data_IF_580829743129
#
_entry.id   IF_580829743129
#
_cell.length_a   1.000
_cell.length_b   1.000
_cell.length_c   1.000
_cell.angle_alpha   90.00
_cell.angle_beta   90.00
_cell.angle_gamma   90.00
#
_symmetry.space_group_name_H-M   'P 1'
#
loop_
_entity.id
_entity.type
_entity.pdbx_description
1 polymer ?
#
# COMPACT_ATOMS: atom_id res chain seq x y z
N UNK A 1 -16.32 13.24 1.78
CA UNK A 1 -15.33 13.85 1.81
C UNK A 1 -14.33 13.74 2.92
N UNK A 2 -13.03 12.92 2.66
CA UNK A 2 -12.25 12.40 3.74
C UNK A 2 -11.17 13.03 4.15
N UNK A 3 -10.90 13.88 5.33
CA UNK A 3 -9.85 14.42 5.17
C UNK A 3 -8.98 13.83 5.65
N UNK A 4 -9.03 13.22 6.62
CA UNK A 4 -7.94 11.58 7.65
C UNK A 4 -7.45 11.24 6.30
N UNK A 5 -6.24 11.22 5.78
CA UNK A 5 -5.09 10.37 5.52
C UNK A 5 -5.22 8.91 5.32
N UNK A 6 -5.49 8.99 6.89
CA UNK A 6 -4.97 7.81 7.40
C UNK A 6 -6.49 6.73 7.47
N UNK A 7 -7.94 7.16 7.22
CA UNK A 7 -8.79 6.87 7.08
C UNK A 7 -8.97 6.48 5.83
N UNK A 8 -9.20 7.75 5.08
CA UNK A 8 -9.00 7.36 3.30
C UNK A 8 -8.24 6.15 2.80
N UNK A 9 -6.73 6.07 3.52
CA UNK A 9 -6.52 4.83 2.95
C UNK A 9 -6.32 4.14 3.42
N UNK A 10 -7.02 3.63 4.33
CA UNK A 10 -7.52 2.23 4.82
C UNK A 10 -8.69 1.60 4.09
N UNK A 11 -9.72 2.94 3.72
CA UNK A 11 -10.78 2.73 3.31
C UNK A 11 -10.74 1.93 1.54
N UNK A 12 -9.65 2.89 0.88
CA UNK A 12 -8.95 2.97 -0.49
C UNK A 12 -8.03 1.65 -0.60
N UNK A 13 -7.45 1.00 0.57
CA UNK A 13 -6.92 -0.26 0.57
C UNK A 13 -7.64 -1.60 0.47
N UNK A 14 -8.95 -1.07 1.73
CA UNK A 14 -9.62 -2.40 1.54
C UNK A 14 -10.77 -2.31 0.48
N UNK A 15 -10.85 -1.31 -0.33
CA UNK A 15 -12.05 -1.09 -1.44
C UNK A 15 -10.96 -2.41 -2.64
N UNK A 16 -9.55 -1.48 -2.53
CA UNK A 16 -9.05 -1.99 -4.07
C UNK A 16 -9.11 -3.80 -3.69
N UNK A 17 -8.51 -4.12 -2.21
CA UNK A 17 -8.53 -5.42 -2.15
C UNK A 17 -9.73 -6.45 -2.54
N UNK A 18 -10.80 -5.92 -2.31
CA UNK A 18 -11.98 -6.51 -2.68
C UNK A 18 -12.28 -6.86 -4.15
N UNK A 19 -11.43 -6.14 -5.05
CA UNK A 19 -11.73 -6.28 -6.08
C UNK A 19 -10.12 -6.62 -6.59
N UNK A 20 -9.39 -7.48 -6.16
CA UNK A 20 -8.05 -8.10 -5.97
C UNK A 20 -8.53 -9.73 -5.40
N UNK A 21 -9.15 -10.02 -4.48
CA UNK A 21 -9.65 -10.93 -4.35
C UNK A 21 -10.88 -11.35 -5.12
N UNK A 22 -12.01 -10.44 -5.51
CA UNK A 22 -12.96 -10.67 -6.53
C UNK A 22 -12.07 -11.51 -8.12
N UNK A 23 -11.40 -10.83 -8.22
CA UNK A 23 -10.49 -11.18 -9.20
C UNK A 23 -9.48 -12.56 -9.26
N UNK A 24 -8.89 -12.65 -8.01
CA UNK A 24 -8.47 -14.06 -7.40
C UNK A 24 -9.31 -15.24 -7.43
N UNK A 25 -10.44 -14.95 -6.40
CA UNK A 25 -11.59 -15.50 -6.44
C UNK A 25 -11.90 -15.80 -8.31
N UNK A 26 -12.56 -15.40 -8.75
CA UNK A 26 -13.18 -15.87 -9.92
C UNK A 26 -11.82 -16.61 -10.91
N UNK A 27 -10.38 -16.48 -10.82
CA UNK A 27 -9.43 -17.28 -11.34
C UNK A 27 -9.45 -18.67 -10.69
N UNK A 28 -9.89 -18.67 -9.60
CA UNK A 28 -10.12 -19.97 -8.96
C UNK A 28 -11.33 -20.80 -9.05
N UNK A 29 -12.44 -20.20 -9.44
CA UNK A 29 -13.72 -20.98 -9.64
C UNK A 29 -13.64 -20.98 -11.26
N UNK A 30 -12.38 -20.50 -11.68
CA UNK A 30 -12.39 -21.15 -13.49
C UNK A 30 -11.09 -22.02 -13.37
N UNK A 31 -10.61 -22.80 -12.24
CA UNK A 31 -9.70 -23.35 -12.57
C UNK A 31 -7.78 -22.88 -12.68
N UNK A 32 -7.80 -21.38 -12.94
CA UNK A 32 -6.31 -20.83 -13.32
C UNK A 32 -5.67 -20.89 -11.92
N UNK A 33 -6.33 -21.01 -11.22
CA UNK A 33 -5.41 -21.16 -9.36
C UNK A 33 -5.87 -22.48 -8.46
N UNK A 34 -5.61 -23.13 -7.73
CA UNK A 34 -5.86 -24.18 -7.09
C UNK A 34 -6.28 -23.72 -5.59
N UNK A 35 -6.00 -22.34 -5.30
CA UNK A 35 -6.12 -22.11 -3.85
C UNK A 35 -6.98 -20.14 -4.39
N UNK A 36 -7.47 -19.98 -2.93
CA UNK A 36 -8.34 -18.35 -3.00
C UNK A 36 -6.69 -17.91 -1.94
N UNK A 37 -6.98 -16.28 -2.23
CA UNK A 37 -5.87 -16.13 -1.28
C UNK A 37 -5.59 -16.06 -0.20
N UNK A 38 -6.92 -16.09 0.61
CA UNK A 38 -6.75 -15.98 2.02
C UNK A 38 -5.87 -17.42 2.29
N UNK A 39 -6.06 -18.60 1.90
CA UNK A 39 -5.05 -19.89 2.10
C UNK A 39 -3.81 -19.60 1.80
N UNK A 40 -3.57 -18.73 0.71
CA UNK A 40 -1.83 -18.41 0.29
C UNK A 40 -1.42 -17.58 1.64
N UNK A 41 -2.13 -16.68 2.21
CA UNK A 41 -1.83 -15.94 3.44
C UNK A 41 -1.72 -16.57 4.52
N UNK A 42 -2.90 -17.22 4.84
CA UNK A 42 -2.92 -18.16 6.04
C UNK A 42 -1.91 -19.19 6.22
N UNK A 43 -1.11 -19.86 4.98
CA UNK A 43 -0.08 -20.45 4.87
C UNK A 43 1.01 -19.89 5.42
N UNK A 44 1.39 -18.72 6.12
CA UNK A 44 2.83 -17.77 6.56
C UNK A 44 2.34 -18.08 8.01
N UNK A 45 1.00 -18.35 8.87
CA UNK A 45 0.79 -18.87 10.21
C UNK A 45 0.55 -19.85 10.55
N UNK A 46 0.55 -21.23 9.78
CA UNK A 46 -0.21 -22.53 9.80
C UNK A 46 0.48 -23.23 9.13
N UNK A 47 0.44 -24.68 10.02
CA UNK A 47 0.77 -25.77 8.75
C UNK A 47 0.00 -25.96 7.94
N UNK A 48 0.53 -26.84 7.09
CA UNK A 48 -0.14 -27.42 6.04
C UNK A 48 -1.92 -27.97 5.95
N UNK A 49 -2.52 -28.90 7.04
CA UNK A 49 -3.43 -29.13 7.63
C UNK A 49 -3.82 -28.61 7.71
N UNK A 50 -3.32 -27.19 8.60
CA UNK A 50 -4.99 -26.20 8.67
C UNK A 50 -5.08 -24.98 7.72
N UNK A 51 -4.44 -24.97 6.49
CA UNK A 51 -4.53 -23.72 5.83
C UNK A 51 -5.63 -23.68 5.33
N UNK A 52 -6.36 -25.06 4.49
CA UNK A 52 -7.76 -25.42 3.97
C UNK A 52 -8.74 -25.57 5.12
N UNK A 53 -8.77 -25.16 6.25
CA UNK A 53 -9.99 -25.45 7.26
C UNK A 53 -10.00 -23.66 7.48
N UNK A 54 -11.86 -24.36 8.45
CA UNK A 54 -12.45 -22.27 7.70
C UNK A 54 -11.72 -21.89 8.71
N UNK A 55 -11.52 -22.38 10.07
CA UNK A 55 -10.21 -21.06 11.05
C UNK A 55 -8.92 -20.56 10.01
N UNK A 56 -8.21 -21.52 9.40
CA UNK A 56 -7.01 -21.25 8.08
C UNK A 56 -7.62 -20.24 7.44
N UNK A 57 -8.84 -19.86 6.62
CA UNK A 57 -9.31 -18.94 5.77
C UNK A 57 -9.46 -17.70 6.79
N UNK A 58 -10.07 -18.30 7.87
CA UNK A 58 -10.62 -16.71 8.52
C UNK A 58 -9.25 -15.96 9.34
N UNK A 59 -8.78 -16.43 9.79
CA UNK A 59 -7.35 -15.63 10.09
C UNK A 59 -6.46 -15.70 9.27
N UNK A 60 -6.63 -16.15 7.48
CA UNK A 60 -6.04 -15.78 6.32
C UNK A 60 -6.50 -14.03 6.07
N UNK A 61 -7.87 -14.13 6.03
CA UNK A 61 -8.82 -12.99 5.35
C UNK A 61 -8.57 -11.92 6.67
N UNK A 62 -8.39 -11.67 7.98
CA UNK A 62 -8.62 -10.96 9.05
C UNK A 62 -7.19 -10.64 8.48
N UNK A 63 -6.10 -11.12 8.03
CA UNK A 63 -4.05 -10.96 8.09
C UNK A 63 -4.19 -10.03 6.77
N UNK A 64 -4.83 -10.55 5.71
CA UNK A 64 -5.26 -9.90 4.90
C UNK A 64 -5.68 -8.07 4.69
N UNK A 65 -6.56 -8.02 5.13
CA UNK A 65 -7.74 -7.04 5.69
C UNK A 65 -6.90 -5.84 5.97
N UNK A 66 -6.15 -6.16 7.14
CA UNK A 66 -5.06 -5.61 8.21
C UNK A 66 -4.16 -4.99 7.12
N UNK A 67 -3.40 -5.98 6.17
CA UNK A 67 -2.37 -5.37 5.17
C UNK A 67 -2.55 -4.92 4.33
N UNK A 68 -3.47 -5.28 3.50
CA UNK A 68 -4.30 -3.71 2.95
C UNK A 68 -5.05 -3.12 3.08
N UNK A 69 -5.51 -2.54 4.30
CA UNK A 69 -6.06 -1.44 4.82
C UNK A 69 -4.17 -0.55 5.26
N UNK A 70 -3.21 -0.88 5.53
CA UNK A 70 -1.74 -0.52 5.73
C UNK A 70 -1.21 -0.13 4.79
N UNK A 71 -1.05 -0.70 3.67
CA UNK A 71 -0.35 -0.78 2.40
C UNK A 71 -1.61 0.21 1.14
N UNK A 72 -3.01 0.27 1.55
CA UNK A 72 -3.73 1.56 1.22
C UNK A 72 -3.15 2.90 1.45
N UNK A 73 -3.21 2.87 3.08
CA UNK A 73 -2.31 4.32 3.76
C UNK A 73 -0.87 4.62 3.57
N UNK A 74 0.00 3.59 2.97
CA UNK A 74 1.33 3.34 2.49
C UNK A 74 0.85 4.35 1.28
N UNK A 75 0.15 3.88 0.10
CA UNK A 75 -0.43 3.95 -0.83
C UNK A 75 -0.64 6.10 -1.07
N UNK A 76 -1.45 6.06 -0.17
CA UNK A 76 -1.90 7.53 -0.03
C UNK A 76 -1.22 8.20 0.44
N UNK A 77 0.23 8.13 1.49
CA UNK A 77 1.22 8.85 1.87
C UNK A 77 2.36 9.10 0.34
N UNK A 78 2.74 7.90 -0.08
CA UNK A 78 3.31 8.19 -1.75
C UNK A 78 2.58 9.09 -2.12
N UNK A 79 1.48 9.00 -2.97
CA UNK A 79 0.84 9.80 -3.24
C UNK A 79 0.54 11.69 -3.10
N UNK A 80 0.68 11.51 -1.39
CA UNK A 80 1.19 12.82 -1.07
C UNK A 80 2.43 13.50 -1.26
N UNK A 81 3.39 12.72 -1.08
CA UNK A 81 4.53 13.16 -0.93
C UNK A 81 4.99 13.14 -2.77
N UNK A 82 4.24 12.60 -4.04
CA UNK A 82 4.94 12.32 -5.00
C UNK A 82 3.72 13.24 -5.88
N UNK A 83 3.32 14.00 -5.60
CA UNK A 83 2.35 14.03 -6.16
C UNK A 83 1.19 13.27 -6.78
N UNK A 84 -0.41 13.48 -7.76
CA UNK A 84 -0.69 13.26 -8.16
C UNK A 84 -1.11 12.86 -9.48
N UNK A 85 0.26 13.55 -10.32
CA UNK A 85 0.58 13.13 -12.19
C UNK A 85 1.07 11.64 -11.19
N UNK A 86 0.22 11.31 -12.93
CA UNK A 86 0.60 9.73 -13.23
C UNK A 86 0.00 8.72 -12.44
N UNK A 87 -0.92 8.82 -11.93
CA UNK A 87 -1.89 8.39 -10.71
C UNK A 87 -1.56 6.59 -11.19
N UNK A 88 -2.31 7.14 -12.08
CA UNK A 88 -2.55 5.08 -12.51
C UNK A 88 -1.52 3.88 -12.75
N UNK A 89 -0.15 4.59 -13.34
CA UNK A 89 0.72 4.30 -13.26
C UNK A 89 1.49 3.93 -11.91
N UNK A 90 1.19 4.96 -11.03
CA UNK A 90 1.75 5.20 -9.65
C UNK A 90 1.44 3.85 -9.13
N UNK A 91 0.12 3.57 -9.06
CA UNK A 91 -1.06 2.68 -9.02
C UNK A 91 -0.74 1.50 -8.78
N UNK A 92 -0.56 1.07 -10.36
CA UNK A 92 -0.23 -0.34 -11.37
C UNK A 92 0.74 -0.20 -10.57
N UNK A 93 2.32 0.59 -10.38
CA UNK A 93 3.37 0.57 -10.10
C UNK A 93 3.71 -0.23 -8.66
N UNK A 94 2.79 0.56 -7.69
CA UNK A 94 2.80 0.02 -6.29
C UNK A 94 2.10 -1.39 -6.28
N UNK A 95 1.18 -1.72 -6.85
CA UNK A 95 0.47 -2.93 -6.63
C UNK A 95 1.56 -4.02 -7.43
N UNK A 96 2.34 -4.07 -8.12
CA UNK A 96 3.16 -4.85 -8.71
C UNK A 96 4.56 -5.02 -8.17
N UNK A 97 4.84 -3.80 -7.48
CA UNK A 97 5.99 -3.43 -6.13
C UNK A 97 6.02 -4.60 -4.52
N UNK A 98 4.43 -4.28 -4.38
CA UNK A 98 4.15 -5.10 -3.08
C UNK A 98 3.64 -6.37 -3.74
N UNK A 99 3.53 -6.88 -5.11
CA UNK A 99 3.52 -8.34 -5.45
C UNK A 99 5.30 -8.96 -5.46
N UNK A 100 6.00 -8.29 -6.11
CA UNK A 100 7.07 -9.12 -6.01
C UNK A 100 8.08 -9.15 -4.72
N UNK A 101 7.26 -7.79 -3.91
CA UNK A 101 8.14 -8.09 -2.46
C UNK A 101 7.94 -9.08 -1.79
N UNK A 102 6.36 -8.48 -1.16
CA UNK A 102 5.52 -9.46 -0.30
C UNK A 102 5.54 -10.85 -0.92
N UNK A 103 5.05 -11.09 -2.42
CA UNK A 103 4.89 -12.10 -2.57
C UNK A 103 5.88 -13.11 -3.05
N UNK A 104 6.69 -12.60 -4.22
CA UNK A 104 7.75 -13.06 -4.62
C UNK A 104 8.54 -13.09 -3.73
N UNK A 105 9.27 -12.18 -3.04
CA UNK A 105 10.57 -12.83 -1.95
C UNK A 105 10.02 -13.51 -0.29
N UNK A 106 9.13 -12.81 -0.06
CA UNK A 106 8.80 -13.80 1.26
C UNK A 106 7.37 -14.98 1.31
N UNK A 107 6.39 -14.11 1.05
CA UNK A 107 5.83 -15.37 0.50
C UNK A 107 6.51 -17.02 -0.11
N UNK A 108 6.54 -16.63 -1.08
CA UNK A 108 7.39 -17.57 -2.21
C UNK A 108 8.31 -18.52 -1.68
N UNK A 109 9.32 -18.04 -0.74
CA UNK A 109 9.92 -18.93 0.14
C UNK A 109 9.69 -19.67 1.18
N UNK A 110 7.89 -19.04 1.86
CA UNK A 110 7.83 -19.81 3.11
C UNK A 110 6.72 -20.74 3.10
N UNK A 111 5.93 -20.49 1.98
CA UNK A 111 4.71 -21.39 1.68
C UNK A 111 4.17 -22.31 0.77
N UNK A 112 5.99 -22.77 -0.04
CA UNK A 112 6.46 -23.42 -0.82
C UNK A 112 5.54 -24.92 -0.77
N UNK A 113 6.10 -25.39 0.46
CA UNK A 113 5.29 -26.79 0.77
C UNK A 113 4.31 -26.94 1.41
N UNK A 114 3.26 -25.77 1.81
CA UNK A 114 2.53 -25.63 2.51
C UNK A 114 0.97 -25.59 1.33
N UNK A 115 1.46 -24.65 0.27
CA UNK A 115 0.36 -24.60 -0.45
C UNK A 115 0.35 -24.37 -2.50
N UNK A 116 -0.17 -25.14 -2.87
CA UNK A 116 -0.10 -25.62 -4.39
C UNK A 116 0.51 -24.28 -5.15
N UNK A 117 1.32 -24.02 -5.29
CA UNK A 117 2.11 -22.86 -6.12
C UNK A 117 2.45 -23.67 -7.95
N UNK A 118 1.70 -23.27 -8.85
CA UNK A 118 1.52 -23.61 -10.24
C UNK A 118 1.93 -22.10 -11.53
N UNK A 119 2.61 -22.17 -11.90
CA UNK A 119 2.55 -21.26 -13.12
C UNK A 119 1.61 -20.76 -13.35
N UNK A 120 0.47 -20.88 -13.65
CA UNK A 120 -1.08 -20.00 -14.01
C UNK A 120 -1.72 -19.44 -12.31
N UNK A 121 -1.44 -19.82 -11.63
CA UNK A 121 -1.74 -18.98 -10.14
C UNK A 121 -1.05 -18.08 -9.96
N UNK A 122 0.03 -18.16 -10.39
CA UNK A 122 1.47 -17.30 -10.32
C UNK A 122 0.78 -16.11 -11.03
N UNK A 123 0.47 -16.09 -12.49
CA UNK A 123 0.25 -15.72 -13.46
C UNK A 123 -1.60 -14.68 -12.79
N UNK A 124 -1.69 -15.32 -12.05
CA UNK A 124 -3.23 -14.99 -11.24
C UNK A 124 -2.97 -14.11 -10.14
N UNK A 125 -1.74 -14.12 -9.45
CA UNK A 125 -1.41 -13.82 -8.20
C UNK A 125 -1.32 -12.13 -8.85
N UNK A 126 -0.48 -12.31 -9.85
CA UNK A 126 0.54 -10.67 -10.55
C UNK A 126 -0.65 -9.78 -11.77
N UNK A 127 -1.62 -10.30 -12.29
CA UNK A 127 -3.07 -10.28 -12.43
C UNK A 127 -3.76 -9.13 -11.44
N UNK A 128 -3.64 -9.97 -10.40
CA UNK A 128 -4.99 -9.37 -8.99
C UNK A 128 -4.06 -8.48 -8.65
N UNK A 129 -2.78 -8.23 -8.35
CA UNK A 129 -2.35 -7.00 -7.76
C UNK A 129 -1.70 -5.99 -8.70
N UNK A 130 -2.30 -6.50 -10.22
CA UNK A 130 -1.98 -5.31 -11.07
C UNK A 130 -3.23 -4.25 -11.18
N UNK A 131 -4.41 -5.19 -10.89
CA UNK A 131 -5.81 -4.90 -10.91
C UNK A 131 -6.01 -4.04 -9.29
N UNK A 132 -5.04 -4.60 -8.39
CA UNK A 132 -5.37 -3.73 -6.99
C UNK A 132 -4.22 -2.74 -7.18
N UNK A 133 -3.28 -2.37 -7.52
CA UNK A 133 -3.04 -0.99 -7.99
C UNK A 133 -3.50 -0.10 -9.01
N UNK A 134 -4.37 -0.51 -9.51
CA UNK A 134 -4.90 -0.19 -10.86
C UNK A 134 -5.98 0.80 -10.11
N UNK A 135 -6.91 -0.63 -9.15
CA UNK A 135 -7.73 0.39 -8.03
C UNK A 135 -7.79 1.00 -7.57
N UNK A 136 -6.28 1.01 -6.25
CA UNK A 136 -6.23 2.17 -5.50
C UNK A 136 -6.07 3.11 -5.80
N UNK A 137 -5.53 3.36 -6.78
CA UNK A 137 -5.79 4.70 -8.18
C UNK A 137 -7.10 5.27 -8.62
N UNK A 138 -8.21 4.10 -8.64
CA UNK A 138 -9.33 4.67 -8.94
C UNK A 138 -10.18 4.92 -7.66
N UNK A 139 -10.10 4.10 -6.76
CA UNK A 139 -10.23 4.54 -5.23
C UNK A 139 -9.97 5.68 -4.91
N UNK A 140 -8.58 6.54 -4.79
CA UNK A 140 -7.94 7.29 -4.33
C UNK A 140 -8.44 8.86 -5.10
N UNK A 141 -9.10 8.46 -6.30
CA UNK A 141 -9.54 9.25 -7.35
C UNK A 141 -10.68 9.96 -6.52
N UNK A 142 -11.52 8.96 -6.68
CA UNK A 142 -13.29 8.89 -6.14
C UNK A 142 -13.59 9.76 -4.93
N UNK A 143 -12.61 8.77 -3.84
CA UNK A 143 -13.04 9.54 -1.78
C UNK A 143 -12.04 10.38 -1.84
N UNK A 144 -10.62 10.65 -2.03
CA UNK A 144 -9.85 11.94 -2.28
C UNK A 144 -10.65 13.19 -2.64
N UNK A 145 -11.42 13.02 -3.41
CA UNK A 145 -12.39 14.09 -4.11
C UNK A 145 -11.01 15.33 -5.03
N UNK A 146 -11.40 16.60 -4.91
CA UNK A 146 -10.33 17.64 -5.53
C UNK A 146 -8.66 17.61 -4.59
N UNK A 147 -8.05 16.29 -5.19
CA UNK A 147 -6.55 16.64 -4.63
C UNK A 147 -5.54 17.42 -4.25
N UNK A 148 -6.66 19.07 -4.93
CA UNK A 148 -5.74 19.96 -4.32
C UNK A 148 -5.10 20.37 -2.76
N UNK A 149 -6.17 19.57 -2.01
CA UNK A 149 -5.97 19.43 -0.91
C UNK A 149 -4.42 19.29 0.16
N UNK A 150 -4.32 18.21 -0.56
CA UNK A 150 -2.79 17.62 -0.88
C UNK A 150 -1.58 18.44 -1.47
N UNK A 151 -1.47 19.24 -2.46
CA UNK A 151 -0.67 20.36 -2.96
C UNK A 151 -1.05 21.69 -1.56
N UNK A 152 -1.22 21.81 -0.88
CA UNK A 152 -1.89 22.75 -0.13
C UNK A 152 -0.95 22.58 0.99
N UNK A 153 -1.04 22.01 1.66
CA UNK A 153 -0.61 21.10 2.81
C UNK A 153 0.79 20.99 2.76
N UNK A 154 1.33 20.62 1.74
CA UNK A 154 2.74 20.39 1.55
C UNK A 154 3.13 21.62 1.11
N UNK A 155 2.72 22.68 0.28
CA UNK A 155 3.17 23.99 -0.04
C UNK A 155 3.51 24.68 1.51
N UNK A 156 2.31 25.07 2.61
CA UNK A 156 2.25 25.18 3.55
C UNK A 156 3.70 24.58 4.74
N UNK A 157 4.09 23.48 4.61
CA UNK A 157 4.97 22.86 5.48
C UNK A 157 6.28 23.75 4.66
N UNK A 158 6.63 23.48 3.57
CA UNK A 158 7.51 23.66 2.79
C UNK A 158 7.88 25.35 3.51
N UNK A 159 6.81 26.17 3.12
CA UNK A 159 6.51 27.55 3.84
C UNK A 159 7.39 27.33 4.60
N UNK A 160 6.94 27.12 5.75
CA UNK A 160 6.91 26.98 7.34
C UNK A 160 8.56 26.45 7.86
N UNK A 161 8.77 25.48 7.16
CA UNK A 161 10.49 25.17 7.04
C UNK A 161 11.16 26.16 6.45
N UNK A 162 10.72 26.48 5.17
CA UNK A 162 12.00 27.62 4.84
C UNK A 162 11.54 28.77 5.99
N UNK A 163 10.98 29.23 6.22
CA UNK A 163 10.99 30.40 7.39
C UNK A 163 11.65 29.92 9.01
N UNK A 164 11.86 28.61 8.92
CA UNK A 164 12.41 28.60 10.53
C UNK A 164 14.15 28.37 10.16
N UNK A 165 14.05 28.06 8.63
CA UNK A 165 15.87 27.79 7.95
C UNK A 165 15.85 29.20 8.20
N UNK A 166 15.03 29.94 8.14
CA UNK A 166 15.53 31.52 7.99
C UNK A 166 15.97 32.36 9.08
N UNK A 167 14.75 32.29 10.07
CA UNK A 167 15.47 32.51 11.68
C UNK A 167 16.13 32.33 12.04
N UNK A 168 16.58 30.74 12.02
CA UNK A 168 17.47 30.00 12.33
C UNK A 168 18.87 30.67 12.23
N UNK A 169 19.48 30.87 10.59
CA UNK A 169 20.14 31.36 10.07
C UNK A 169 20.27 33.14 10.41
N UNK A 170 19.14 33.42 10.75
CA UNK A 170 19.57 35.14 10.74
C UNK A 170 20.13 35.64 12.85
N UNK A 171 19.53 34.65 13.58
CA UNK A 171 19.94 34.13 14.65
C UNK A 171 21.25 33.54 15.01
N UNK A 172 21.80 33.30 14.06
CA UNK A 172 23.61 32.28 14.00
C UNK A 172 24.06 33.36 13.79
N UNK A 173 24.04 34.06 12.78
CA UNK A 173 24.71 35.60 12.20
C UNK A 173 24.34 36.62 13.30
N UNK A 174 23.62 37.12 14.01
CA UNK A 174 23.01 37.74 15.59
C UNK A 174 24.27 37.34 15.99
N UNK A 175 24.68 36.14 16.71
CA UNK A 175 25.13 35.64 17.45
C UNK A 175 26.69 35.97 17.45
N UNK A 176 27.37 35.60 16.23
CA UNK A 176 28.95 36.28 15.66
C UNK A 176 29.53 37.69 15.71
N UNK A 177 28.53 38.08 16.66
CA UNK A 177 29.22 40.24 16.70
C UNK A 177 30.37 39.80 17.60
N UNK A 178 31.51 40.28 16.96
CA UNK A 178 33.15 40.21 17.38
C UNK A 178 33.28 40.19 18.82
N UNK A 179 34.23 39.81 19.24
CA UNK A 179 34.42 40.31 20.99
C UNK A 179 35.44 41.71 21.00
N UNK A 180 34.48 42.25 21.66
CA UNK A 180 35.47 43.65 21.77
C UNK A 180 36.72 43.33 22.26
N UNK A 181 37.67 44.21 21.43
CA UNK A 181 39.04 44.28 20.96
C UNK A 181 39.31 44.65 22.77
N UNK A 182 40.00 44.86 23.67
CA UNK A 182 40.60 44.87 25.20
C UNK A 182 41.66 45.55 24.65
#
# INVERSE_FOLDING_TARGET
MLKDKIILGILVGLLADAVKLTFNFIGFRLNFTPVVFWQLISALFLEKEDVFTPAGILIGGIADIIVAGFLGVIFIYVIYFTGKENLWIKGIGFGLLVWVSLFGLLLGQLVHDKVPLEPSGILITIAAHFLYGLSLAVFTKLLAGNLTFFIEDVKKFQQEKSFKLSTSLQKSKISFKKPKKI
#
